data_IF_847220608226
#
_entry.id   IF_847220608226
#
_cell.length_a   1.000
_cell.length_b   1.000
_cell.length_c   1.000
_cell.angle_alpha   90.00
_cell.angle_beta   90.00
_cell.angle_gamma   90.00
#
_symmetry.space_group_name_H-M   'P 1'
#
loop_
_entity.id
_entity.type
_entity.pdbx_description
1 polymer ?
#
# COMPACT_ATOMS: atom_id res chain seq x y z
N UNK A 1 10.31 3.90 8.97
CA UNK A 1 11.39 3.55 7.60
C UNK A 1 12.36 2.95 8.28
N UNK A 2 13.40 4.68 8.01
CA UNK A 2 14.89 4.30 8.37
C UNK A 2 15.08 3.43 9.69
N UNK A 3 14.70 3.63 10.83
CA UNK A 3 15.00 2.73 11.76
C UNK A 3 14.72 1.29 11.37
N UNK A 4 13.71 0.98 10.56
CA UNK A 4 13.50 -0.66 10.25
C UNK A 4 14.92 -1.18 9.27
N UNK A 5 15.19 -0.30 8.36
CA UNK A 5 15.99 -0.39 7.53
C UNK A 5 16.90 -0.88 7.68
N UNK A 6 17.29 0.29 9.19
CA UNK A 6 18.89 0.17 9.63
C UNK A 6 18.84 -1.46 10.86
N UNK A 7 18.12 -1.77 10.88
CA UNK A 7 18.22 -3.00 11.88
C UNK A 7 18.25 -4.11 10.75
N UNK A 8 17.76 -4.02 10.13
CA UNK A 8 18.14 -5.68 9.02
C UNK A 8 19.62 -5.72 8.76
N UNK A 9 20.07 -7.03 9.30
CA UNK A 9 21.18 -7.16 8.96
C UNK A 9 21.75 -7.64 7.75
N UNK A 10 23.05 -6.37 7.28
CA UNK A 10 23.46 -6.30 6.12
C UNK A 10 24.39 -7.68 5.18
N UNK A 11 23.17 -9.00 4.90
CA UNK A 11 24.46 -10.05 4.84
C UNK A 11 24.32 -10.49 3.42
N UNK A 12 23.58 -9.67 2.22
CA UNK A 12 23.67 -9.79 1.14
C UNK A 12 23.52 -8.27 0.55
N UNK A 13 23.76 -8.54 -1.13
CA UNK A 13 23.13 -6.98 -1.81
C UNK A 13 21.60 -6.80 -2.05
N UNK A 14 20.88 -8.52 -1.47
CA UNK A 14 19.42 -8.24 -1.39
C UNK A 14 18.98 -8.40 -0.50
N UNK A 15 17.91 -7.44 -0.77
CA UNK A 15 17.51 -6.65 0.72
C UNK A 15 16.49 -7.86 2.05
N UNK A 16 15.61 -8.64 1.23
CA UNK A 16 14.56 -9.95 0.95
C UNK A 16 15.48 -10.97 1.18
N UNK A 17 15.79 -11.71 2.80
CA UNK A 17 16.44 -13.09 2.61
C UNK A 17 15.97 -13.74 3.32
N UNK A 18 15.65 -15.24 3.37
CA UNK A 18 15.06 -16.49 3.80
C UNK A 18 16.12 -16.66 5.39
N UNK A 19 15.58 -17.48 6.10
CA UNK A 19 16.10 -17.92 7.52
C UNK A 19 17.60 -18.35 7.24
N UNK A 20 18.06 -18.69 6.30
CA UNK A 20 19.30 -19.62 5.18
C UNK A 20 19.71 -18.24 4.79
N UNK A 21 19.84 -17.02 4.77
CA UNK A 21 20.42 -16.18 4.34
C UNK A 21 20.61 -15.78 2.86
N UNK A 22 19.62 -16.63 1.84
CA UNK A 22 19.52 -16.48 0.25
C UNK A 22 18.43 -15.76 0.19
N UNK A 23 18.43 -15.65 -1.14
CA UNK A 23 17.39 -14.64 -1.91
C UNK A 23 16.09 -15.61 -1.89
N UNK A 24 14.90 -15.46 -1.48
CA UNK A 24 13.71 -15.57 -1.65
C UNK A 24 13.38 -16.78 -2.97
N UNK A 25 13.60 -18.18 -3.06
CA UNK A 25 12.46 -18.86 -4.12
C UNK A 25 11.85 -17.93 -4.98
N UNK A 26 10.95 -17.92 -5.60
CA UNK A 26 9.95 -18.26 -6.63
C UNK A 26 8.53 -18.72 -5.82
N UNK A 27 7.71 -17.65 -5.26
CA UNK A 27 6.34 -17.72 -4.64
C UNK A 27 7.47 -18.20 -2.75
N UNK A 28 8.20 -18.44 -2.57
CA UNK A 28 8.23 -18.80 -1.08
C UNK A 28 7.75 -17.43 -0.46
N UNK A 29 8.12 -16.32 -0.45
CA UNK A 29 8.07 -15.07 0.14
C UNK A 29 6.27 -15.17 0.31
N UNK A 30 5.14 -15.27 -0.74
CA UNK A 30 4.18 -15.79 -0.72
C UNK A 30 3.79 -16.44 0.58
N UNK A 31 4.28 -18.06 0.23
CA UNK A 31 3.79 -18.86 1.73
C UNK A 31 4.33 -18.05 2.55
N UNK A 32 5.06 -17.14 2.79
CA UNK A 32 6.00 -17.08 4.61
C UNK A 32 4.77 -15.85 5.04
N UNK A 33 4.12 -14.90 4.07
CA UNK A 33 3.27 -13.78 4.15
C UNK A 33 2.03 -14.66 4.50
N UNK A 34 1.52 -15.71 3.62
CA UNK A 34 0.34 -16.45 3.43
C UNK A 34 0.38 -16.66 5.20
N UNK A 35 1.20 -17.54 5.80
CA UNK A 35 0.91 -17.77 7.27
C UNK A 35 0.99 -17.05 8.09
N UNK A 36 2.22 -16.25 7.47
CA UNK A 36 1.96 -14.96 8.78
C UNK A 36 0.79 -13.65 8.73
N UNK A 37 0.07 -14.08 8.10
CA UNK A 37 -1.27 -12.87 7.52
C UNK A 37 -2.05 -14.18 8.42
N UNK A 38 -2.01 -15.51 8.22
CA UNK A 38 -2.94 -16.25 9.00
C UNK A 38 -3.17 -16.54 10.49
N UNK A 39 -2.02 -16.32 10.82
CA UNK A 39 -2.16 -16.00 12.19
C UNK A 39 -1.77 -15.21 13.20
N UNK A 40 -1.55 -13.66 12.43
CA UNK A 40 -2.12 -12.43 12.87
C UNK A 40 -3.37 -12.00 12.28
N UNK A 41 -4.32 -12.77 11.28
CA UNK A 41 -5.54 -12.30 10.66
C UNK A 41 -5.91 -13.33 10.18
N UNK A 42 -7.06 -14.32 10.85
CA UNK A 42 -7.38 -15.71 10.76
C UNK A 42 -8.51 -15.33 9.82
N UNK A 43 -9.41 -13.68 9.51
CA UNK A 43 -10.41 -13.76 8.53
C UNK A 43 -9.97 -13.03 7.22
N UNK A 44 -8.85 -12.82 7.19
CA UNK A 44 -8.29 -12.61 5.98
C UNK A 44 -8.27 -13.41 5.13
N UNK A 45 -8.35 -14.85 4.86
CA UNK A 45 -7.42 -16.00 4.19
C UNK A 45 -7.71 -15.58 2.51
N UNK A 46 -8.92 -14.87 2.28
CA UNK A 46 -9.27 -14.69 0.97
C UNK A 46 -8.63 -13.45 0.25
N UNK A 47 -7.80 -13.12 1.33
CA UNK A 47 -7.05 -11.62 1.18
C UNK A 47 -5.60 -12.30 0.36
N UNK A 48 -4.49 -11.70 -0.50
CA UNK A 48 -3.30 -12.06 -0.96
C UNK A 48 -2.31 -10.39 -0.66
N UNK A 49 -1.05 -10.89 -0.49
CA UNK A 49 -0.38 -9.73 -0.59
C UNK A 49 -0.08 -8.71 -1.68
N UNK A 50 -0.93 -8.52 -2.74
CA UNK A 50 -1.03 -7.74 -3.70
C UNK A 50 -2.39 -6.73 -2.93
N UNK A 51 -3.05 -7.00 -2.95
CA UNK A 51 -4.40 -6.63 -1.90
C UNK A 51 -3.60 -5.23 -1.35
N UNK A 52 -2.55 -5.56 -0.71
CA UNK A 52 -1.97 -4.24 0.06
C UNK A 52 -2.06 -3.10 -0.76
N UNK A 53 -1.14 -3.47 -2.22
CA UNK A 53 -1.02 -2.16 -3.44
C UNK A 53 -2.79 -1.10 -2.94
N UNK A 54 -3.97 -2.32 -3.25
CA UNK A 54 -5.06 -1.48 -3.39
C UNK A 54 -5.37 -0.41 -2.04
N UNK A 55 -4.86 -0.95 -1.04
CA UNK A 55 -4.85 -0.04 0.13
C UNK A 55 -3.97 1.01 0.45
N UNK A 56 -2.45 0.61 -0.12
CA UNK A 56 -2.30 1.91 -0.65
C UNK A 56 -2.49 2.81 -1.29
N UNK A 57 -3.14 2.82 -2.71
CA UNK A 57 -3.75 3.69 -3.36
C UNK A 57 -5.17 4.37 -2.35
N UNK A 58 -5.59 3.41 -1.88
CA UNK A 58 -6.98 4.45 -1.18
C UNK A 58 -6.35 5.13 0.19
N UNK A 59 -5.10 4.83 0.74
CA UNK A 59 -4.10 5.68 1.54
C UNK A 59 -3.58 7.26 1.08
N UNK A 60 -3.03 6.67 -0.37
CA UNK A 60 -2.58 8.09 -0.85
C UNK A 60 -3.73 8.55 -1.46
N UNK A 61 -4.69 8.32 -1.84
CA UNK A 61 -6.14 9.29 -1.73
C UNK A 61 -6.81 9.67 -0.78
N UNK A 62 -6.64 8.92 0.33
CA UNK A 62 -6.93 9.57 1.70
C UNK A 62 -6.05 10.63 2.40
N UNK A 63 -4.80 10.41 1.90
CA UNK A 63 -3.59 11.75 2.52
C UNK A 63 -3.89 13.02 0.87
N UNK A 64 -4.99 12.64 -0.03
CA UNK A 64 -5.15 13.51 -1.05
C UNK A 64 -4.31 13.34 -2.04
N UNK A 65 -3.58 12.55 -2.56
CA UNK A 65 -2.75 12.47 -3.87
C UNK A 65 -3.81 12.13 -5.13
N UNK A 66 -3.93 12.88 -6.05
CA UNK A 66 -4.62 12.40 -7.31
C UNK A 66 -4.50 10.98 -7.94
N UNK A 67 -5.45 11.28 -8.69
CA UNK A 67 -5.33 9.37 -9.47
C UNK A 67 -4.04 9.38 -9.90
N UNK A 68 -3.99 10.24 -10.49
CA UNK A 68 -2.20 10.95 -11.34
C UNK A 68 -1.13 10.71 -10.97
N UNK A 69 -1.03 11.31 -9.32
CA UNK A 69 -0.30 11.19 -9.24
C UNK A 69 0.73 9.41 -8.00
N UNK A 70 -1.22 9.24 -8.04
CA UNK A 70 -1.29 7.80 -7.14
C UNK A 70 -0.84 6.71 -8.07
N UNK A 71 -1.07 6.74 -9.66
CA UNK A 71 -0.67 5.75 -10.58
C UNK A 71 0.70 5.88 -11.35
N UNK A 72 1.31 7.30 -10.76
CA UNK A 72 3.31 7.14 -11.14
C UNK A 72 3.90 6.72 -10.27
N UNK A 73 3.24 6.75 -8.61
CA UNK A 73 3.68 6.16 -7.65
C UNK A 73 3.63 4.18 -7.68
N UNK A 74 2.41 4.34 -8.19
CA UNK A 74 2.20 2.58 -8.02
C UNK A 74 2.88 1.82 -9.58
N UNK A 75 2.92 2.74 -10.51
CA UNK A 75 3.08 2.38 -11.80
C UNK A 75 2.13 1.70 -12.76
N UNK A 76 0.99 2.26 -12.33
CA UNK A 76 -0.76 2.05 -12.54
C UNK A 76 -0.94 2.98 -13.28
N UNK A 77 -2.25 2.13 -14.54
CA UNK A 77 -2.91 3.04 -15.52
C UNK A 77 -3.50 3.83 -14.62
N UNK A 78 -3.86 5.46 -14.31
CA UNK A 78 -4.58 6.37 -13.54
C UNK A 78 -6.09 5.55 -13.88
N UNK A 79 -6.59 5.00 -14.92
CA UNK A 79 -8.32 4.45 -14.47
C UNK A 79 -8.39 3.54 -13.72
N UNK A 80 -7.42 2.41 -13.54
CA UNK A 80 -7.09 1.69 -12.65
C UNK A 80 -7.10 2.15 -11.19
N UNK A 81 -6.60 3.50 -10.74
CA UNK A 81 -6.24 3.78 -9.69
C UNK A 81 -7.91 4.63 -9.18
N UNK A 82 -8.32 5.20 -10.39
CA UNK A 82 -9.90 5.45 -10.23
C UNK A 82 -11.17 4.73 -9.81
N UNK A 83 -10.82 3.63 -10.61
CA UNK A 83 -11.85 1.98 -10.17
C UNK A 83 -11.80 1.59 -8.92
N UNK A 84 -10.42 1.96 -8.27
CA UNK A 84 -10.39 1.52 -6.77
C UNK A 84 -10.86 2.25 -5.71
N UNK A 85 -10.57 3.71 -6.17
CA UNK A 85 -10.76 4.60 -5.36
C UNK A 85 -13.04 4.34 -5.27
N UNK A 86 -13.31 4.01 -6.28
CA UNK A 86 -14.39 4.10 -6.70
C UNK A 86 -15.20 3.04 -6.00
N UNK A 87 -14.34 2.07 -5.89
CA UNK A 87 -15.25 0.95 -5.20
C UNK A 87 -14.54 0.62 -3.62
N UNK A 88 -14.31 1.50 -2.88
CA UNK A 88 -13.21 1.35 -1.76
C UNK A 88 -13.73 2.70 -1.05
N UNK A 89 -13.48 3.75 -1.55
CA UNK A 89 -13.78 4.86 -1.10
C UNK A 89 -15.40 5.50 -0.73
N UNK A 90 -15.86 5.30 -1.93
CA UNK A 90 -17.03 6.04 -2.45
C UNK A 90 -17.07 7.64 -2.59
N UNK A 91 -17.98 7.85 -3.54
CA UNK A 91 -18.18 9.65 -3.78
C UNK A 91 -18.21 10.16 -2.66
N UNK A 92 -18.64 9.67 -1.38
CA UNK A 92 -18.98 10.59 -0.43
C UNK A 92 -18.07 10.85 0.07
N UNK A 93 -16.76 9.77 1.04
CA UNK A 93 -15.61 10.40 1.71
C UNK A 93 -15.11 11.01 0.66
N UNK A 94 -14.74 10.71 -0.79
CA UNK A 94 -13.49 11.81 -1.49
C UNK A 94 -13.97 12.98 -1.49
N UNK A 95 -15.71 13.49 -2.00
CA UNK A 95 -16.12 14.59 -1.39
C UNK A 95 -15.64 15.84 0.03
N UNK A 96 -16.04 15.14 0.96
CA UNK A 96 -15.58 15.64 2.25
C UNK A 96 -14.20 15.67 2.45
N UNK A 97 -13.17 14.89 1.56
CA UNK A 97 -11.79 15.26 1.82
C UNK A 97 -11.73 16.26 0.81
N UNK A 98 -11.95 16.43 -0.18
CA UNK A 98 -11.67 17.57 -1.01
C UNK A 98 -12.38 19.05 -0.30
N UNK A 99 -13.37 19.12 0.26
CA UNK A 99 -13.85 20.13 0.94
C UNK A 99 -12.98 20.03 2.43
N UNK A 100 -12.83 19.54 2.81
CA UNK A 100 -11.92 19.81 3.96
C UNK A 100 -10.17 20.95 3.20
N UNK A 101 -9.83 20.25 2.62
CA UNK A 101 -8.78 20.64 1.67
C UNK A 101 -9.40 22.43 1.18
N UNK A 102 -9.85 22.07 0.43
CA UNK A 102 -10.36 23.97 -0.13
C UNK A 102 -10.67 24.56 1.14
N UNK A 103 -11.20 24.45 2.49
CA UNK A 103 -10.93 25.13 3.83
C UNK A 103 -9.60 25.56 4.24
N UNK A 104 -8.64 24.45 4.20
CA UNK A 104 -7.80 24.71 4.69
C UNK A 104 -6.45 25.41 3.77
N UNK A 105 -6.79 25.38 2.56
CA UNK A 105 -6.53 26.37 1.53
C UNK A 105 -7.07 27.81 1.91
N UNK A 106 -8.36 28.17 2.23
CA UNK A 106 -8.71 29.59 2.44
C UNK A 106 -8.19 29.99 3.58
N UNK A 107 -8.18 28.97 4.81
CA UNK A 107 -7.98 29.62 5.76
C UNK A 107 -6.17 30.18 5.84
N UNK A 108 -5.48 29.80 4.84
CA UNK A 108 -4.09 30.65 4.95
C UNK A 108 -3.93 32.02 4.09
N UNK A 109 -5.00 32.27 2.97
CA UNK A 109 -4.81 33.91 2.62
C UNK A 109 -5.75 34.59 3.29
#
# INVERSE_FOLDING_TARGET
MRDVLARIPKRTPVILTHSKKEPWAPGSLTNAFDRAKEEAWPKGGNLHFHDLRGTAATKFYLAGLTAREIAEIMAWEENTVERIIRRYIGHGAALKEKIRRLNEARSRT
#
